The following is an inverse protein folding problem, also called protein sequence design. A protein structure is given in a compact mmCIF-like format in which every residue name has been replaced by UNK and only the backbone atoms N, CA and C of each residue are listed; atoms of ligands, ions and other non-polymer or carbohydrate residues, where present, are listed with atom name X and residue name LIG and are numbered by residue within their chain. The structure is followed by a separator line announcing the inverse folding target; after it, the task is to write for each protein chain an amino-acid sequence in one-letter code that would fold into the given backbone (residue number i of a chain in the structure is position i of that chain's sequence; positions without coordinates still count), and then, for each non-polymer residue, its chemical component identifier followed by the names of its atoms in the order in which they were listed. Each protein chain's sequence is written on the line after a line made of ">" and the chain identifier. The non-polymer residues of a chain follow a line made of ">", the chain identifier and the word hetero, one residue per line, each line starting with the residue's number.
data_IF_614260262688
#
_entry.id   IF_614260262688
#
_cell.length_a   1.000
_cell.length_b   1.000
_cell.length_c   1.000
_cell.angle_alpha   90.00
_cell.angle_beta   90.00
_cell.angle_gamma   90.00
#
_symmetry.space_group_name_H-M   'P 1'
#
loop_
_entity.id
_entity.type
_entity.pdbx_description
1 polymer ?
#
# COMPACT_ATOMS: atom_id res chain seq x y z
N UNK A 1 -4.73 -38.30 -30.53
CA UNK A 1 -5.99 -38.45 -30.28
C UNK A 1 -5.71 -37.82 -28.55
N UNK A 2 -6.45 -37.01 -28.28
CA UNK A 2 -7.08 -36.06 -27.06
C UNK A 2 -8.15 -37.03 -25.61
N UNK A 3 -6.65 -37.57 -25.15
CA UNK A 3 -8.01 -38.10 -23.52
C UNK A 3 -8.52 -36.86 -23.16
N UNK A 4 -9.76 -36.14 -23.37
CA UNK A 4 -10.47 -35.19 -22.66
C UNK A 4 -11.40 -36.13 -21.43
N UNK A 5 -11.44 -35.72 -20.33
CA UNK A 5 -12.32 -36.56 -19.70
C UNK A 5 -12.30 -36.54 -18.36
N UNK A 6 -12.09 -35.86 -17.25
CA UNK A 6 -12.43 -35.97 -16.47
C UNK A 6 -12.81 -34.17 -15.64
N UNK A 7 -14.32 -34.09 -15.53
CA UNK A 7 -14.70 -33.22 -14.75
C UNK A 7 -14.08 -33.45 -12.97
N UNK A 8 -13.53 -32.59 -12.19
CA UNK A 8 -13.68 -32.21 -11.31
C UNK A 8 -14.79 -32.46 -10.33
N UNK A 9 -15.28 -33.24 -10.18
CA UNK A 9 -16.78 -32.66 -9.48
C UNK A 9 -16.88 -31.78 -8.23
N UNK A 10 -17.07 -30.51 -8.53
CA UNK A 10 -17.50 -29.37 -8.01
C UNK A 10 -18.73 -30.10 -6.73
N UNK A 11 -17.79 -30.13 -5.39
CA UNK A 11 -18.86 -30.50 -4.10
C UNK A 11 -19.83 -29.42 -4.19
N UNK A 12 -21.00 -29.18 -3.55
CA UNK A 12 -21.60 -28.09 -3.87
C UNK A 12 -21.56 -26.97 -2.72
N UNK A 13 -21.15 -25.83 -3.18
CA UNK A 13 -20.56 -25.31 -2.06
C UNK A 13 -21.61 -24.46 -1.33
N UNK A 14 -21.41 -25.03 0.23
CA UNK A 14 -22.71 -24.88 1.42
C UNK A 14 -23.02 -23.70 0.77
N UNK A 15 -23.92 -23.57 1.28
CA UNK A 15 -25.60 -22.48 1.09
C UNK A 15 -24.88 -21.57 2.12
N UNK A 16 -24.22 -20.35 2.02
CA UNK A 16 -23.99 -19.48 3.11
C UNK A 16 -25.37 -19.28 3.40
N UNK A 17 -25.07 -19.56 4.73
CA UNK A 17 -26.89 -19.26 5.65
C UNK A 17 -25.66 -17.71 5.82
N UNK A 18 -27.57 -16.69 5.72
CA UNK A 18 -27.65 -15.20 5.90
C UNK A 18 -26.72 -15.11 7.22
N UNK A 19 -25.74 -13.76 6.59
CA UNK A 19 -24.99 -13.32 7.38
C UNK A 19 -25.75 -12.16 8.45
N UNK A 20 -25.92 -12.57 10.09
CA UNK A 20 -26.46 -12.05 10.54
C UNK A 20 -26.58 -10.56 10.31
N UNK A 21 -27.61 -9.66 10.33
CA UNK A 21 -27.73 -8.73 9.98
C UNK A 21 -26.55 -7.64 11.42
N UNK A 22 -25.42 -7.66 10.85
CA UNK A 22 -24.56 -6.63 11.89
C UNK A 22 -25.36 -5.59 11.68
N UNK A 23 -25.43 -4.40 12.64
CA UNK A 23 -25.83 -3.54 12.84
C UNK A 23 -25.01 -2.58 12.40
N UNK A 24 -25.06 -1.98 10.94
CA UNK A 24 -24.49 -0.90 10.57
C UNK A 24 -24.59 0.16 11.74
N UNK A 25 -23.57 0.07 12.79
CA UNK A 25 -22.92 1.49 13.31
C UNK A 25 -22.09 2.05 12.01
N UNK A 26 -22.42 2.80 11.43
CA UNK A 26 -21.55 3.68 10.76
C UNK A 26 -21.04 4.45 11.54
N UNK A 27 -19.74 4.27 11.58
CA UNK A 27 -18.50 4.94 11.86
C UNK A 27 -18.68 6.15 11.53
N UNK A 28 -19.29 7.36 12.06
CA UNK A 28 -19.81 8.69 11.59
C UNK A 28 -18.35 9.44 11.80
N UNK A 29 -16.98 8.90 12.03
CA UNK A 29 -16.31 9.57 12.10
C UNK A 29 -16.10 10.30 10.74
N UNK A 30 -16.10 11.89 10.83
CA UNK A 30 -15.94 12.46 9.37
C UNK A 30 -14.80 11.77 8.49
N UNK A 31 -15.03 11.30 7.61
CA UNK A 31 -13.79 11.39 6.56
C UNK A 31 -13.45 12.48 6.51
N UNK A 32 -12.34 13.17 6.90
CA UNK A 32 -11.50 14.56 6.63
C UNK A 32 -12.07 14.77 5.06
N UNK A 33 -12.78 16.17 4.79
CA UNK A 33 -12.77 16.57 3.92
C UNK A 33 -11.15 16.76 3.04
N UNK A 34 -10.64 16.85 1.58
CA UNK A 34 -9.27 17.01 1.06
C UNK A 34 -9.06 18.33 1.63
N UNK A 35 -9.73 19.36 2.13
CA UNK A 35 -9.54 20.79 2.63
C UNK A 35 -9.36 20.43 3.93
N UNK A 36 -9.85 19.77 4.86
CA UNK A 36 -9.43 19.74 6.47
C UNK A 36 -7.99 18.38 6.56
N UNK A 37 -7.70 17.39 5.42
CA UNK A 37 -6.59 16.79 5.60
C UNK A 37 -5.18 17.72 5.39
N UNK A 38 -5.73 18.70 4.42
CA UNK A 38 -4.73 19.39 3.75
C UNK A 38 -4.37 20.84 4.99
N UNK A 39 -5.46 21.70 5.65
CA UNK A 39 -5.63 22.46 6.62
C UNK A 39 -4.97 21.82 8.27
N UNK A 40 -5.25 20.46 8.55
CA UNK A 40 -4.74 19.95 9.86
C UNK A 40 -3.57 19.21 9.48
N UNK A 41 -2.91 18.41 8.17
CA UNK A 41 -1.72 17.98 8.21
C UNK A 41 -0.43 19.12 7.39
N UNK A 42 -1.20 20.07 7.18
CA UNK A 42 -0.76 20.95 6.17
C UNK A 42 -0.30 20.58 4.84
N UNK A 43 -0.66 21.55 3.50
CA UNK A 43 0.17 21.14 2.29
C UNK A 43 1.26 20.19 2.81
N UNK A 44 1.51 19.14 2.41
CA UNK A 44 3.05 18.98 2.43
C UNK A 44 3.99 19.16 1.44
N UNK A 45 4.55 20.74 1.59
CA UNK A 45 5.15 21.70 0.81
C UNK A 45 6.26 21.18 -0.51
N UNK A 46 6.22 19.74 0.18
CA UNK A 46 7.17 19.01 -0.89
C UNK A 46 6.53 17.55 -0.38
N UNK A 47 5.27 16.58 -1.30
CA UNK A 47 4.57 15.45 -0.29
C UNK A 47 5.70 14.35 -0.93
N UNK A 48 5.72 13.32 0.50
CA UNK A 48 5.97 11.82 -0.33
C UNK A 48 5.09 10.76 -0.67
N UNK A 49 5.63 10.74 -2.10
CA UNK A 49 4.50 9.05 -2.80
C UNK A 49 4.84 8.15 -2.26
N UNK A 50 3.94 7.26 -1.60
CA UNK A 50 4.52 5.82 -1.41
C UNK A 50 3.52 4.92 -2.43
N UNK A 51 3.93 4.12 -3.22
CA UNK A 51 3.20 3.32 -4.15
C UNK A 51 3.69 1.65 -3.73
N UNK A 52 2.07 1.05 -3.29
CA UNK A 52 2.65 -0.39 -3.26
C UNK A 52 2.02 -1.18 -4.42
N UNK A 53 1.86 -0.57 -5.50
CA UNK A 53 1.34 -1.34 -7.13
C UNK A 53 3.21 -1.92 -7.42
N UNK A 54 3.00 -2.98 -8.39
CA UNK A 54 4.22 -3.75 -8.82
C UNK A 54 4.91 -3.47 -9.90
N UNK A 55 5.76 -3.26 -10.07
CA UNK A 55 7.02 -2.08 -10.52
C UNK A 55 6.92 -1.25 -10.85
N UNK A 56 6.05 -0.42 -10.22
CA UNK A 56 6.22 1.12 -10.36
C UNK A 56 7.39 1.97 -9.60
N UNK A 57 8.43 0.79 -8.92
CA UNK A 57 9.31 1.58 -8.54
C UNK A 57 10.92 1.79 -9.96
N UNK A 58 10.10 2.46 -10.70
CA UNK A 58 11.49 3.11 -12.14
C UNK A 58 11.84 3.89 -12.28
N UNK A 59 13.01 4.80 -12.54
CA UNK A 59 13.46 6.07 -12.82
C UNK A 59 12.27 6.47 -13.64
N UNK A 60 11.70 6.49 -14.54
CA UNK A 60 10.69 7.27 -14.84
C UNK A 60 9.51 7.13 -14.24
N UNK A 61 8.56 6.27 -13.41
CA UNK A 61 7.91 7.10 -12.27
C UNK A 61 8.15 7.62 -11.49
N UNK A 62 9.78 7.38 -10.99
CA UNK A 62 9.62 8.37 -9.92
C UNK A 62 10.22 9.68 -10.18
N UNK A 63 10.60 10.06 -11.58
CA UNK A 63 10.87 11.34 -12.13
C UNK A 63 9.36 12.10 -12.49
N UNK A 64 8.62 11.46 -12.53
CA UNK A 64 7.37 12.56 -12.97
C UNK A 64 6.86 13.04 -11.51
N UNK A 65 7.36 11.78 -10.46
CA UNK A 65 6.38 12.81 -8.50
C UNK A 65 7.70 14.13 -8.20
N UNK A 66 8.86 13.42 -8.87
CA UNK A 66 9.55 14.43 -7.80
C UNK A 66 9.68 15.91 -8.92
N UNK A 67 9.79 15.83 -10.25
CA UNK A 67 9.36 16.66 -11.16
C UNK A 67 8.08 17.39 -11.31
N UNK A 68 6.71 16.89 -10.26
CA UNK A 68 5.98 17.30 -9.73
C UNK A 68 5.32 18.05 -8.33
N UNK A 69 6.75 18.18 -7.96
CA UNK A 69 7.42 18.73 -6.45
C UNK A 69 7.05 18.04 -5.44
N UNK A 70 7.13 16.51 -6.15
CA UNK A 70 7.20 15.71 -4.63
C UNK A 70 8.80 16.00 -3.98
N UNK A 71 8.74 15.62 -2.67
CA UNK A 71 10.19 15.40 -2.19
C UNK A 71 10.84 13.96 -2.32
N UNK A 72 9.96 12.77 -2.35
CA UNK A 72 10.53 11.67 -2.68
C UNK A 72 9.48 10.88 -2.69
N UNK A 73 10.12 9.84 -3.90
CA UNK A 73 9.13 8.58 -4.27
C UNK A 73 9.15 7.63 -3.65
N UNK A 74 8.67 6.35 -3.26
CA UNK A 74 8.96 4.97 -2.33
C UNK A 74 7.76 3.92 -3.34
N UNK A 75 8.76 2.80 -4.05
CA UNK A 75 7.91 1.88 -5.20
C UNK A 75 8.87 0.80 -5.41
N UNK A 76 7.98 -0.08 -5.58
CA UNK A 76 8.48 -1.83 -5.66
C UNK A 76 9.16 -1.40 -6.94
N UNK A 77 10.61 -2.18 -7.20
CA UNK A 77 10.74 -2.24 -8.66
C UNK A 77 10.47 -4.13 -8.95
N UNK A 78 9.70 -4.79 -7.80
CA UNK A 78 9.23 -6.18 -8.36
C UNK A 78 8.11 -5.78 -8.35
N UNK A 79 7.79 -7.28 -7.71
CA UNK A 79 6.16 -8.08 -7.59
C UNK A 79 5.94 -8.53 -6.39
N UNK A 80 6.14 -7.47 -5.43
CA UNK A 80 5.84 -7.87 -3.93
C UNK A 80 4.54 -8.30 -3.80
N UNK A 81 4.10 -9.82 -2.66
CA UNK A 81 3.38 -10.17 -2.33
C UNK A 81 2.38 -8.95 -1.74
N UNK A 82 1.05 -9.13 -1.71
CA UNK A 82 0.11 -8.13 -1.09
C UNK A 82 0.10 -7.73 0.54
N UNK A 83 0.70 -9.06 1.16
CA UNK A 83 1.27 -8.97 2.57
C UNK A 83 2.30 -7.97 2.85
N UNK A 84 3.70 -8.72 2.04
CA UNK A 84 4.78 -7.26 2.34
C UNK A 84 4.48 -5.93 1.84
N UNK A 85 3.79 -5.92 0.61
CA UNK A 85 3.65 -3.98 0.47
C UNK A 85 2.33 -3.82 1.48
N UNK A 86 1.91 -4.40 1.80
CA UNK A 86 1.21 -3.72 3.21
C UNK A 86 1.94 -3.67 4.62
N UNK A 87 2.65 -4.74 4.67
CA UNK A 87 3.48 -4.43 6.17
C UNK A 87 4.54 -3.72 5.82
N UNK A 88 4.58 -3.25 4.94
CA UNK A 88 5.97 -2.76 4.43
C UNK A 88 5.26 -0.88 4.30
N UNK A 89 4.33 -0.67 4.05
CA UNK A 89 3.51 0.36 4.26
C UNK A 89 2.58 0.69 5.49
N UNK A 90 2.43 -0.05 6.06
CA UNK A 90 2.33 -0.13 7.36
C UNK A 90 3.29 0.39 8.31
N UNK A 91 5.05 -0.51 7.98
CA UNK A 91 6.00 0.36 9.10
C UNK A 91 6.16 1.87 8.59
N UNK A 92 5.93 2.02 6.89
CA UNK A 92 6.78 2.99 6.81
C UNK A 92 6.20 4.25 7.36
N UNK A 93 4.44 4.14 7.34
CA UNK A 93 3.59 5.22 7.98
C UNK A 93 3.83 5.05 9.45
N UNK A 94 4.16 4.19 10.57
CA UNK A 94 4.40 3.96 11.49
C UNK A 94 5.60 4.65 11.77
N UNK A 95 6.51 4.54 11.26
CA UNK A 95 7.54 5.41 11.43
C UNK A 95 7.61 6.51 10.61
N UNK A 96 7.55 7.47 9.74
CA UNK A 96 6.78 8.41 9.54
C UNK A 96 5.95 9.34 10.21
N UNK A 97 4.89 8.77 10.03
CA UNK A 97 3.40 9.82 11.39
C UNK A 97 3.51 9.43 12.64
N UNK A 98 4.14 8.55 13.26
CA UNK A 98 3.88 8.17 14.70
C UNK A 98 5.49 8.79 15.75
N UNK A 99 6.42 8.07 14.77
CA UNK A 99 7.89 7.86 15.08
C UNK A 99 8.67 9.54 14.71
N UNK A 100 7.96 9.99 13.43
CA UNK A 100 8.71 11.19 12.90
C UNK A 100 10.55 10.74 12.06
N UNK A 101 10.64 9.66 11.88
CA UNK A 101 11.63 9.05 11.00
C UNK A 101 11.29 9.28 10.07
N UNK A 102 12.88 10.37 9.06
CA UNK A 102 12.89 10.43 7.93
C UNK A 102 13.02 9.34 6.94
N UNK A 103 12.05 9.87 5.79
CA UNK A 103 11.80 9.15 4.81
C UNK A 103 13.04 7.95 4.54
N UNK A 104 14.19 8.13 3.70
CA UNK A 104 15.18 7.36 3.83
C UNK A 104 15.52 6.27 5.63
N UNK A 105 15.32 6.87 6.43
CA UNK A 105 15.07 5.41 7.62
C UNK A 105 13.87 5.16 7.71
N UNK A 106 12.94 5.48 7.34
CA UNK A 106 11.82 4.53 7.39
C UNK A 106 11.69 3.32 6.26
N UNK A 107 11.98 3.75 5.33
CA UNK A 107 12.68 2.82 4.18
C UNK A 107 13.03 1.78 4.84
N UNK A 108 14.45 2.06 5.31
CA UNK A 108 15.74 1.32 5.88
C UNK A 108 14.82 0.25 6.69
N UNK A 109 14.29 0.83 7.86
CA UNK A 109 13.34 0.26 8.96
C UNK A 109 12.15 -0.52 8.15
N UNK A 110 11.92 -0.29 7.52
CA UNK A 110 10.70 -1.60 7.05
C UNK A 110 11.24 -2.37 5.74
N UNK A 111 11.92 -2.34 5.25
CA UNK A 111 12.88 -3.08 4.50
C UNK A 111 13.70 -4.42 5.92
N UNK A 112 13.71 -4.03 7.03
CA UNK A 112 14.08 -4.93 7.61
C UNK A 112 13.18 -5.91 8.36
N UNK A 113 11.90 -5.88 7.64
CA UNK A 113 10.43 -6.96 7.53
C UNK A 113 11.36 -7.70 6.84
N UNK A 114 11.65 -8.00 5.73
CA UNK A 114 12.61 -9.10 5.42
C UNK A 114 11.62 -9.54 3.74
N UNK A 115 12.05 -10.15 3.26
CA UNK A 115 11.05 -10.44 1.83
C UNK A 115 11.12 -9.92 0.94
N UNK A 116 9.96 -9.91 0.32
CA UNK A 116 9.39 -9.00 -1.02
C UNK A 116 9.76 -7.22 -0.24
N UNK A 117 9.78 -7.06 1.10
CA UNK A 117 9.95 -5.37 1.44
C UNK A 117 10.80 -4.70 1.39
N UNK A 118 12.43 -5.51 0.24
CA UNK A 118 13.01 -5.36 0.21
C UNK A 118 13.35 -4.84 -1.34
N UNK A 119 11.90 -4.86 -2.15
CA UNK A 119 11.62 -4.65 -3.32
C UNK A 119 11.62 -3.16 -3.53
N UNK A 120 11.24 -2.63 -2.33
CA UNK A 120 10.37 -1.04 -2.31
C UNK A 120 11.97 -0.44 -2.29
N UNK A 121 12.03 0.67 -3.14
CA UNK A 121 13.57 1.15 -3.65
C UNK A 121 12.24 3.21 -3.23
N UNK A 122 13.72 4.08 -2.82
CA UNK A 122 13.34 5.64 -2.36
C UNK A 122 14.09 6.18 -3.62
N UNK A 123 13.39 7.04 -4.27
CA UNK A 123 13.86 8.29 -5.10
C UNK A 123 13.75 9.68 -4.60
N UNK A 124 14.79 10.56 -4.34
CA UNK A 124 14.73 12.23 -3.94
C UNK A 124 15.78 13.13 -4.23
#
# INVERSE_FOLDING_TARGET
>A
MNDVGKPCAGEPHARCEAAGAGNGAEATEPVLDRTQITAELGCLAKPVVLSTGCMTGNDAMARSFLDGGCSACVAPRGYPDGTAAFAFAAAFYCQTLALRASPPEAVAIARTLGGDTNLFNLWH
#
